data_IF_692847691308
#
_entry.id   IF_692847691308
#
_cell.length_a   1.000
_cell.length_b   1.000
_cell.length_c   1.000
_cell.angle_alpha   90.00
_cell.angle_beta   90.00
_cell.angle_gamma   90.00
#
_symmetry.space_group_name_H-M   'P 1'
#
loop_
_entity.id
_entity.type
_entity.pdbx_description
1 polymer ?
#
# COMPACT_ATOMS: atom_id res chain seq x y z
N UNK A 1 16.91 -36.36 -17.57
CA UNK A 1 17.28 -35.95 -16.51
C UNK A 1 17.61 -34.36 -16.34
N UNK A 2 16.55 -33.66 -16.61
CA UNK A 2 16.79 -32.18 -16.13
C UNK A 2 16.84 -31.58 -14.91
N UNK A 3 17.79 -31.04 -14.87
CA UNK A 3 17.26 -30.73 -12.86
C UNK A 3 17.09 -29.33 -12.87
N UNK A 4 16.36 -29.08 -12.61
CA UNK A 4 15.25 -27.78 -12.54
C UNK A 4 16.21 -27.51 -11.33
N UNK A 5 16.95 -26.92 -11.09
CA UNK A 5 17.80 -25.89 -10.20
C UNK A 5 17.08 -23.80 -10.03
N UNK A 6 15.87 -24.33 -9.05
CA UNK A 6 15.17 -22.82 -9.25
C UNK A 6 16.49 -22.75 -7.92
N UNK A 7 17.41 -21.69 -7.95
CA UNK A 7 18.10 -20.56 -7.67
C UNK A 7 17.18 -20.46 -6.11
N UNK A 8 17.47 -20.51 -5.08
CA UNK A 8 17.25 -19.25 -4.05
C UNK A 8 17.62 -17.62 -4.58
N UNK A 9 16.41 -17.14 -4.91
CA UNK A 9 15.92 -16.09 -5.48
C UNK A 9 16.45 -15.24 -3.69
N UNK A 10 17.40 -14.61 -3.72
CA UNK A 10 17.75 -13.57 -2.46
C UNK A 10 17.32 -12.41 -3.17
N UNK A 11 16.40 -12.18 -2.98
CA UNK A 11 15.88 -10.44 -3.12
C UNK A 11 16.62 -9.87 -2.78
N UNK A 12 17.46 -8.35 -2.64
CA UNK A 12 18.08 -7.84 -2.76
C UNK A 12 18.00 -6.82 -1.26
N UNK A 13 16.26 -6.96 -1.34
CA UNK A 13 15.53 -5.25 -1.08
C UNK A 13 14.68 -5.81 -0.80
N UNK A 14 13.78 -5.29 0.60
CA UNK A 14 11.93 -4.98 0.30
C UNK A 14 11.97 -3.40 0.37
N UNK A 15 10.92 -2.83 -0.57
CA UNK A 15 10.60 -1.43 -1.00
C UNK A 15 9.47 -1.43 -0.33
N UNK A 16 9.27 -0.34 0.20
CA UNK A 16 7.75 0.06 0.01
C UNK A 16 7.32 0.83 -1.01
N UNK A 17 5.67 0.63 -1.57
CA UNK A 17 5.30 1.36 -2.60
C UNK A 17 4.28 1.82 -2.57
N UNK A 18 3.60 3.04 -2.32
CA UNK A 18 2.27 3.90 -1.68
C UNK A 18 1.93 4.83 -2.45
N UNK A 19 0.68 4.45 -3.35
CA UNK A 19 0.18 5.62 -4.21
C UNK A 19 -0.90 6.47 -3.12
N UNK A 20 -0.42 7.89 -3.29
CA UNK A 20 -0.74 8.75 -3.17
C UNK A 20 -1.32 10.12 -4.09
N UNK A 21 -1.97 9.27 -4.84
CA UNK A 21 -2.39 10.27 -6.25
C UNK A 21 -4.11 10.50 -5.76
N UNK A 22 -4.81 10.29 -5.20
CA UNK A 22 -6.28 9.97 -5.16
C UNK A 22 -6.72 11.34 -4.75
N UNK A 23 -7.60 12.00 -5.66
CA UNK A 23 -8.40 13.46 -5.10
C UNK A 23 -9.14 13.56 -3.92
N UNK A 24 -9.21 12.77 -3.35
CA UNK A 24 -10.17 12.54 -1.87
C UNK A 24 -11.70 13.38 -2.29
N UNK A 25 -12.23 13.39 -3.25
CA UNK A 25 -13.43 14.10 -3.70
C UNK A 25 -14.86 14.09 -2.74
N UNK A 26 -14.69 12.44 -2.01
CA UNK A 26 -15.77 11.89 -1.18
C UNK A 26 -15.86 12.52 0.16
N UNK A 27 -14.59 13.62 0.46
CA UNK A 27 -14.33 14.27 2.06
C UNK A 27 -13.92 15.10 1.57
N UNK A 28 -13.72 15.81 0.51
CA UNK A 28 -13.34 17.30 0.23
C UNK A 28 -14.51 18.43 1.00
N UNK A 29 -14.02 19.21 0.84
CA UNK A 29 -12.82 20.00 1.25
C UNK A 29 -12.18 19.85 2.29
N UNK A 30 -10.86 19.53 2.09
CA UNK A 30 -9.84 19.27 3.60
C UNK A 30 -8.79 20.09 3.35
N UNK A 31 -8.44 20.57 4.47
CA UNK A 31 -6.85 21.29 4.49
C UNK A 31 -6.01 21.21 3.97
N UNK A 32 -5.45 19.48 3.81
CA UNK A 32 -4.69 18.69 3.52
C UNK A 32 -4.37 17.96 2.74
N UNK A 33 -3.15 17.23 2.34
CA UNK A 33 -4.11 15.75 1.95
C UNK A 33 -4.14 14.82 2.66
N UNK A 34 -5.13 13.68 2.41
CA UNK A 34 -6.09 13.39 3.10
C UNK A 34 -4.67 12.38 4.30
N UNK A 35 -3.89 11.73 3.32
CA UNK A 35 -2.80 10.94 3.85
C UNK A 35 -1.90 11.65 5.00
N UNK A 36 -2.01 13.19 5.03
CA UNK A 36 -1.35 13.46 6.16
C UNK A 36 -2.66 14.15 7.29
N UNK A 37 -3.82 13.46 7.24
CA UNK A 37 -5.07 13.94 8.32
C UNK A 37 -4.64 13.35 9.88
N UNK A 38 -4.26 14.70 11.26
CA UNK A 38 -3.69 14.18 11.94
C UNK A 38 -5.17 13.00 12.23
N UNK A 39 -4.79 11.76 12.76
CA UNK A 39 -5.77 10.43 13.66
C UNK A 39 -5.20 10.00 15.10
N UNK A 40 -4.36 10.89 15.46
CA UNK A 40 -3.90 10.60 16.50
C UNK A 40 -2.77 11.10 17.32
N UNK A 41 -1.73 10.47 18.14
CA UNK A 41 -0.57 10.71 18.66
C UNK A 41 0.60 9.67 18.37
N UNK A 42 1.79 9.73 18.77
CA UNK A 42 2.96 9.68 18.85
C UNK A 42 3.84 10.11 19.43
N UNK A 43 4.05 9.56 20.72
CA UNK A 43 5.48 9.97 21.47
C UNK A 43 6.43 10.73 20.87
N UNK A 44 7.17 11.44 21.25
CA UNK A 44 8.74 11.82 20.79
C UNK A 44 9.42 12.27 22.18
N UNK A 45 10.57 12.63 22.07
CA UNK A 45 11.83 13.06 23.43
C UNK A 45 11.60 12.10 23.95
N UNK A 46 11.87 10.63 23.61
CA UNK A 46 12.02 9.39 25.10
C UNK A 46 10.59 9.53 25.75
N UNK A 47 9.72 9.88 25.32
CA UNK A 47 8.15 9.67 25.71
C UNK A 47 7.58 11.26 26.62
N UNK A 48 8.37 12.12 26.12
CA UNK A 48 8.20 13.21 27.53
C UNK A 48 7.30 13.84 26.64
N UNK A 49 6.89 13.93 25.37
CA UNK A 49 5.53 14.65 24.74
C UNK A 49 5.20 14.06 23.81
N UNK A 50 4.23 14.89 23.66
CA UNK A 50 2.96 13.85 22.24
C UNK A 50 2.63 14.71 21.32
N UNK A 51 2.78 14.28 19.96
CA UNK A 51 2.28 15.23 18.64
C UNK A 51 1.71 14.65 18.12
N UNK A 52 0.75 14.91 16.82
CA UNK A 52 0.05 14.14 16.12
C UNK A 52 0.29 13.48 15.16
N UNK A 53 0.15 12.20 15.34
CA UNK A 53 0.50 11.25 14.23
C UNK A 53 -0.55 11.14 12.84
N UNK A 54 -0.25 11.33 11.85
CA UNK A 54 -0.42 11.40 10.04
C UNK A 54 -1.28 10.15 10.13
N UNK A 55 -2.37 10.20 9.17
CA UNK A 55 -2.45 8.57 8.49
C UNK A 55 -1.51 7.89 7.80
N UNK A 56 -0.69 8.47 7.23
CA UNK A 56 0.31 7.50 6.29
C UNK A 56 1.56 7.19 6.93
N UNK A 57 1.69 7.59 8.65
CA UNK A 57 2.48 7.42 9.63
C UNK A 57 2.40 5.79 10.13
N UNK A 58 0.76 5.07 10.05
CA UNK A 58 0.97 3.99 10.47
C UNK A 58 1.15 3.06 9.56
N UNK A 59 0.73 3.00 8.18
CA UNK A 59 1.60 2.37 6.97
C UNK A 59 2.93 2.51 7.14
N UNK A 60 3.53 3.17 7.15
CA UNK A 60 5.20 3.47 6.92
C UNK A 60 5.61 2.42 8.41
N UNK A 61 5.19 3.06 9.47
CA UNK A 61 5.85 2.31 10.59
C UNK A 61 5.69 0.94 10.58
N UNK A 62 4.37 0.11 10.07
CA UNK A 62 4.20 -1.17 9.66
C UNK A 62 4.78 -1.85 8.94
N UNK A 63 5.34 -0.97 7.89
CA UNK A 63 6.33 -1.12 6.87
C UNK A 63 7.89 -1.16 7.77
N UNK A 64 7.96 -0.20 8.39
CA UNK A 64 9.64 -0.14 8.51
C UNK A 64 9.73 -1.53 10.14
N UNK A 65 8.75 -1.60 10.60
CA UNK A 65 8.48 -3.50 11.50
C UNK A 65 8.69 -4.10 10.49
N UNK A 66 8.54 -4.43 9.56
CA UNK A 66 8.94 -5.59 8.69
C UNK A 66 10.21 -5.43 8.15
N UNK A 67 11.23 -4.23 8.82
CA UNK A 67 12.25 -4.22 8.10
C UNK A 67 12.36 -3.05 6.70
N UNK A 68 11.54 -3.11 6.30
CA UNK A 68 11.38 -1.74 4.58
C UNK A 68 12.27 -0.36 5.50
N UNK A 69 13.49 -0.62 4.85
CA UNK A 69 13.80 1.17 5.02
C UNK A 69 13.70 1.78 4.20
N UNK A 70 13.44 1.85 2.81
CA UNK A 70 12.92 2.71 1.78
C UNK A 70 11.46 2.33 1.15
N UNK A 71 10.87 3.25 1.03
CA UNK A 71 9.71 3.64 0.18
C UNK A 71 9.56 5.09 -0.89
N UNK A 72 8.41 4.73 -2.06
CA UNK A 72 8.53 5.48 -2.91
C UNK A 72 6.64 5.92 -2.40
N UNK A 73 6.56 6.90 -2.87
CA UNK A 73 5.15 7.55 -2.73
C UNK A 73 5.34 8.08 -3.82
N UNK A 74 4.00 7.43 -4.62
CA UNK A 74 3.46 8.15 -6.11
C UNK A 74 2.83 9.25 -5.47
N UNK A 75 2.71 10.42 -6.18
CA UNK A 75 1.82 12.41 -6.01
C UNK A 75 0.94 11.93 -7.24
N UNK A 76 0.12 12.76 -6.79
CA UNK A 76 -0.48 13.81 -8.29
C UNK A 76 0.45 15.67 -8.12
N UNK A 77 0.41 16.14 -9.04
CA UNK A 77 0.37 17.12 -9.14
C UNK A 77 -0.66 17.73 -8.02
N UNK A 78 0.28 18.86 -7.10
CA UNK A 78 -0.40 19.31 -6.31
C UNK A 78 -0.77 18.87 -4.49
N UNK A 79 -0.23 17.41 -4.38
CA UNK A 79 -0.12 17.18 -3.40
C UNK A 79 1.31 17.23 -2.96
N UNK A 80 2.02 18.61 -2.58
CA UNK A 80 3.42 19.30 -2.12
C UNK A 80 3.48 19.05 -0.85
N UNK A 81 1.75 19.17 0.08
CA UNK A 81 2.36 19.23 1.31
C UNK A 81 2.88 17.82 2.19
N UNK A 82 2.74 16.36 1.36
CA UNK A 82 3.29 15.29 1.52
C UNK A 82 4.89 15.47 1.69
N UNK A 83 5.57 15.18 0.71
CA UNK A 83 6.82 15.52 1.09
C UNK A 83 7.41 16.97 1.19
N UNK A 84 6.52 17.88 1.84
CA UNK A 84 7.49 18.88 2.52
C UNK A 84 6.95 18.45 4.32
N UNK A 85 5.84 17.54 4.32
CA UNK A 85 5.64 17.19 6.00
C UNK A 85 6.88 15.93 6.11
N UNK A 86 6.78 15.34 5.23
CA UNK A 86 7.45 13.93 5.53
C UNK A 86 8.89 13.88 5.35
N UNK A 87 9.46 14.78 4.80
CA UNK A 87 11.04 15.03 3.71
C UNK A 87 11.38 14.30 3.54
N UNK A 88 12.75 13.84 4.00
CA UNK A 88 13.47 12.58 3.45
C UNK A 88 12.97 11.20 3.94
N UNK A 89 12.51 10.92 4.96
CA UNK A 89 11.63 9.97 6.14
C UNK A 89 12.60 9.50 7.34
N UNK A 90 14.12 10.84 7.11
CA UNK A 90 14.14 10.38 8.90
C UNK A 90 13.52 10.13 10.28
N UNK A 91 12.20 10.86 10.22
CA UNK A 91 11.42 11.06 11.22
C UNK A 91 10.71 9.64 11.51
N UNK A 92 11.07 8.78 10.50
CA UNK A 92 10.43 7.29 10.59
C UNK A 92 11.57 6.45 10.10
N UNK A 93 12.29 6.65 10.44
CA UNK A 93 13.78 5.75 9.77
C UNK A 93 14.41 5.13 8.80
N UNK A 94 13.66 6.11 7.66
CA UNK A 94 13.57 5.74 6.09
C UNK A 94 13.80 6.31 5.82
N UNK A 95 14.15 6.16 4.36
CA UNK A 95 14.78 6.79 2.98
C UNK A 95 13.29 6.61 2.09
N UNK A 96 12.52 8.03 1.79
CA UNK A 96 11.55 8.30 1.20
C UNK A 96 12.21 8.54 -0.32
N UNK A 97 11.33 8.88 -1.31
CA UNK A 97 11.37 9.29 -2.42
C UNK A 97 9.84 9.44 -2.69
N UNK A 98 10.15 10.17 -3.69
CA UNK A 98 8.47 11.04 -4.06
C UNK A 98 8.68 10.85 -5.65
N UNK A 99 7.28 10.06 -6.80
CA UNK A 99 7.49 9.99 -7.80
C UNK A 99 6.36 10.87 -8.35
N UNK A 100 6.41 11.06 -8.96
CA UNK A 100 4.64 11.95 -9.96
C UNK A 100 4.14 10.91 -11.23
N UNK A 101 2.88 10.88 -10.55
CA UNK A 101 2.17 10.00 -11.60
C UNK A 101 2.06 10.60 -13.13
N UNK A 102 1.53 10.34 -14.43
CA UNK A 102 1.46 11.11 -15.24
C UNK A 102 -0.11 10.60 -15.81
N UNK A 103 -0.42 9.14 -15.93
CA UNK A 103 -1.67 8.79 -16.53
C UNK A 103 -2.49 8.80 -14.93
N UNK A 104 -4.02 9.39 -15.01
CA UNK A 104 -4.56 8.93 -13.70
C UNK A 104 -6.06 8.14 -14.07
N UNK A 105 -5.58 6.80 -14.67
CA UNK A 105 -6.05 5.96 -15.05
C UNK A 105 -6.80 5.13 -14.23
N UNK A 106 -6.04 4.82 -13.01
CA UNK A 106 -6.20 4.06 -11.72
C UNK A 106 -4.57 3.84 -11.24
N UNK A 107 -5.31 3.38 -9.78
CA UNK A 107 -3.98 3.16 -9.23
C UNK A 107 -3.16 1.88 -9.87
N UNK A 108 -3.34 0.69 -10.61
CA UNK A 108 -2.08 0.34 -11.02
C UNK A 108 -1.38 1.61 -12.27
N UNK A 109 -2.03 2.15 -12.67
CA UNK A 109 -0.61 2.86 -13.79
C UNK A 109 0.01 4.34 -12.67
N UNK A 110 -0.67 4.48 -11.35
CA UNK A 110 0.15 5.11 -10.45
C UNK A 110 1.51 4.72 -9.90
N UNK A 111 1.17 3.33 -9.65
CA UNK A 111 2.34 2.15 -9.61
C UNK A 111 3.18 1.82 -10.52
N UNK A 112 2.81 1.64 -11.45
CA UNK A 112 3.85 1.54 -12.65
C UNK A 112 4.96 2.58 -12.69
N UNK A 113 4.36 4.18 -12.11
CA UNK A 113 5.32 4.94 -12.30
C UNK A 113 6.72 4.49 -11.34
N UNK A 114 6.73 3.64 -10.55
CA UNK A 114 7.96 3.45 -9.57
C UNK A 114 8.45 1.74 -10.12
N UNK A 115 8.03 1.45 -11.84
CA UNK A 115 8.55 0.65 -12.35
C UNK A 115 9.75 0.18 -12.43
N UNK A 116 10.79 1.38 -12.72
CA UNK A 116 12.13 1.77 -13.20
C UNK A 116 13.09 1.16 -11.47
N UNK A 117 12.39 1.57 -10.59
CA UNK A 117 13.26 1.64 -9.26
C UNK A 117 13.38 0.57 -8.33
N UNK A 118 11.54 -0.14 -8.72
CA UNK A 118 11.74 -1.41 -7.90
C UNK A 118 11.29 -2.95 -8.38
N UNK A 119 12.03 -3.18 -10.28
CA UNK A 119 11.63 -4.35 -10.81
C UNK A 119 12.40 -5.14 -10.32
N UNK A 120 13.38 -5.15 -9.65
CA UNK A 120 14.03 -5.68 -9.13
C UNK A 120 14.16 -6.15 -7.76
N UNK A 121 12.88 -6.06 -6.92
CA UNK A 121 13.15 -5.80 -5.27
C UNK A 121 11.99 -6.36 -5.58
N UNK A 122 11.08 -6.93 -3.39
CA UNK A 122 10.16 -7.33 -3.33
C UNK A 122 9.65 -6.28 -2.90
N UNK A 123 8.22 -5.75 -3.36
CA UNK A 123 7.54 -4.45 -2.88
C UNK A 123 6.26 -4.82 -1.96
N UNK A 124 6.49 -3.91 -1.08
CA UNK A 124 5.91 -3.68 0.38
C UNK A 124 4.56 -2.86 -0.25
N UNK A 125 3.11 -3.11 -0.31
CA UNK A 125 2.59 -2.41 -1.10
C UNK A 125 1.57 -2.17 0.09
N UNK A 126 0.63 -0.85 -0.01
CA UNK A 126 -0.57 -0.49 1.04
C UNK A 126 -0.49 1.01 0.69
N UNK A 127 -1.64 1.47 1.04
CA UNK A 127 -3.04 2.45 0.86
C UNK A 127 -2.48 3.55 2.11
N UNK A 128 -1.88 4.80 1.87
CA UNK A 128 -1.44 5.25 3.08
C UNK A 128 -2.92 6.12 4.08
N UNK A 129 -4.03 5.90 3.45
CA UNK A 129 -4.90 6.18 3.99
C UNK A 129 -5.80 5.18 4.61
N UNK A 130 -5.23 4.43 4.46
CA UNK A 130 -6.02 3.03 5.50
C UNK A 130 -5.15 2.69 6.63
N UNK A 131 -5.75 2.84 7.61
CA UNK A 131 -5.17 2.35 8.68
C UNK A 131 -5.90 0.90 9.24
N UNK A 132 -4.84 0.16 9.92
CA UNK A 132 -5.09 -1.37 10.53
C UNK A 132 -4.34 -1.76 11.54
N UNK A 133 -5.31 -2.69 12.16
CA UNK A 133 -4.53 -3.88 12.76
C UNK A 133 -4.50 -5.13 11.99
N UNK A 134 -3.23 -5.94 12.23
CA UNK A 134 -1.91 -6.23 13.36
C UNK A 134 -0.68 -5.65 12.79
N UNK A 135 0.21 -4.77 13.88
CA UNK A 135 1.69 -3.69 13.63
C UNK A 135 2.28 -4.80 12.59
N UNK A 136 2.16 -6.12 12.82
CA UNK A 136 3.47 -7.04 12.44
C UNK A 136 3.05 -7.63 11.16
N UNK A 137 1.84 -7.31 10.25
CA UNK A 137 1.15 -7.60 9.32
C UNK A 137 2.30 -7.82 8.20
N UNK A 138 3.00 -6.78 8.12
CA UNK A 138 3.64 -7.07 6.57
C UNK A 138 4.83 -8.08 6.82
N UNK A 139 5.22 -8.38 8.42
CA UNK A 139 5.84 -9.46 8.72
C UNK A 139 5.50 -11.11 8.53
N UNK A 140 4.39 -11.31 8.47
CA UNK A 140 3.41 -12.42 8.28
C UNK A 140 3.36 -12.41 7.11
N UNK A 141 3.29 -11.03 6.37
CA UNK A 141 2.53 -11.57 4.61
C UNK A 141 4.41 -11.95 3.93
N UNK A 142 5.76 -10.87 4.60
CA UNK A 142 6.78 -11.61 3.71
C UNK A 142 7.65 -13.13 4.54
N UNK A 143 7.01 -13.60 5.27
CA UNK A 143 7.45 -14.51 5.92
C UNK A 143 5.98 -15.76 5.03
N UNK A 144 5.17 -15.11 4.19
CA UNK A 144 3.92 -16.29 3.56
C UNK A 144 4.90 -16.34 2.37
N UNK A 145 5.36 -15.21 2.01
CA UNK A 145 5.87 -15.13 0.40
C UNK A 145 7.05 -15.83 0.78
N UNK A 146 7.85 -16.18 1.61
CA UNK A 146 9.09 -16.70 1.84
C UNK A 146 8.79 -18.41 1.48
N UNK A 147 8.20 -18.84 2.72
CA UNK A 147 7.20 -19.97 2.71
C UNK A 147 6.76 -20.60 1.75
N UNK A 148 5.86 -19.89 1.16
CA UNK A 148 5.36 -20.29 -0.15
C UNK A 148 5.96 -20.45 -1.79
N UNK A 149 7.19 -19.28 -1.81
CA UNK A 149 7.24 -18.80 -2.96
C UNK A 149 6.20 -18.29 -3.96
N UNK A 150 5.87 -17.66 -3.08
CA UNK A 150 4.69 -16.91 -3.82
C UNK A 150 4.97 -15.53 -4.33
N UNK A 151 4.15 -15.26 -5.68
CA UNK A 151 4.72 -14.08 -6.72
C UNK A 151 3.90 -12.88 -5.73
N UNK A 152 2.65 -13.18 -5.32
CA UNK A 152 2.17 -12.09 -4.22
C UNK A 152 1.90 -12.85 -3.13
N UNK A 153 1.77 -11.84 -2.27
CA UNK A 153 0.64 -12.16 -1.25
C UNK A 153 0.20 -11.15 -0.70
N UNK A 154 -1.92 -11.70 -0.52
CA UNK A 154 -2.45 -10.30 0.01
C UNK A 154 -2.78 -10.64 1.34
N UNK A 155 -2.62 -9.24 2.05
CA UNK A 155 -3.39 -9.15 3.35
C UNK A 155 -4.61 -9.07 3.70
N UNK A 156 -5.76 -10.28 4.24
CA UNK A 156 -7.10 -10.45 4.02
C UNK A 156 -7.84 -9.55 5.33
N UNK A 157 -8.58 -9.22 5.14
CA UNK A 157 -9.14 -8.51 6.27
C UNK A 157 -10.57 -8.51 6.30
N UNK A 158 -11.68 -8.63 7.43
CA UNK A 158 -13.08 -8.65 7.04
C UNK A 158 -13.92 -7.21 5.83
N UNK A 159 -14.54 -7.84 4.98
CA UNK A 159 -14.89 -6.87 4.89
C UNK A 159 -16.68 -6.34 5.31
N UNK A 160 -16.14 -4.93 5.82
CA UNK A 160 -17.30 -4.05 6.33
C UNK A 160 -18.58 -3.71 5.06
N UNK A 161 -18.30 -3.00 4.20
CA UNK A 161 -18.71 -3.01 3.23
C UNK A 161 -18.28 -3.51 1.51
N UNK A 162 -18.76 -4.94 1.43
CA UNK A 162 -18.38 -5.47 0.15
C UNK A 162 -18.36 -4.59 -1.21
N UNK A 163 -19.59 -4.46 -1.14
CA UNK A 163 -20.06 -3.71 -2.44
C UNK A 163 -19.49 -2.10 -2.74
N UNK A 164 -18.30 -2.26 -2.11
CA UNK A 164 -17.24 -0.86 -1.90
C UNK A 164 -16.08 -1.38 -2.27
N UNK A 165 -15.95 -2.67 -2.19
CA UNK A 165 -14.18 -3.64 -1.86
C UNK A 165 -14.23 -4.26 -2.62
N UNK A 166 -12.79 -5.02 -3.07
CA UNK A 166 -12.20 -6.16 -3.96
C UNK A 166 -12.31 -7.21 -3.14
N UNK A 167 -13.38 -8.08 -3.32
CA UNK A 167 -13.50 -9.33 -2.41
C UNK A 167 -12.88 -10.42 -2.94
N UNK A 168 -12.53 -11.27 -1.82
CA UNK A 168 -11.41 -11.91 -2.35
C UNK A 168 -11.86 -13.51 -2.26
N UNK A 169 -11.45 -14.53 -3.19
CA UNK A 169 -12.28 -15.79 -2.67
C UNK A 169 -10.90 -16.86 -2.66
N UNK A 170 -10.71 -17.47 -2.03
CA UNK A 170 -10.11 -18.96 -1.30
C UNK A 170 -9.90 -20.15 -2.24
N UNK A 171 -9.08 -21.18 -2.55
CA UNK A 171 -9.11 -22.38 -2.40
C UNK A 171 -9.00 -23.22 -1.43
N UNK A 172 -9.17 -24.65 -0.67
CA UNK A 172 -9.28 -25.26 -0.14
C UNK A 172 -8.17 -25.32 0.43
N UNK A 173 -6.27 -25.07 0.01
CA UNK A 173 -5.28 -24.64 0.57
C UNK A 173 -4.80 -22.88 0.82
N UNK A 174 -5.96 -22.31 0.88
CA UNK A 174 -6.13 -20.84 1.51
C UNK A 174 -5.26 -20.02 -0.01
N UNK A 175 -5.10 -20.51 -0.92
CA UNK A 175 -4.48 -19.43 -2.00
C UNK A 175 -5.85 -18.56 -2.50
N UNK A 176 -5.10 -17.36 -2.96
CA UNK A 176 -6.33 -16.56 -4.01
C UNK A 176 -6.78 -17.63 -4.92
N UNK A 177 -7.58 -17.39 -5.23
CA UNK A 177 -8.63 -17.98 -6.41
C UNK A 177 -9.13 -16.71 -7.23
N UNK A 178 -9.95 -16.46 -6.84
CA UNK A 178 -10.42 -15.51 -7.10
C UNK A 178 -10.40 -14.13 -6.71
N UNK A 179 -10.42 -12.84 -7.26
CA UNK A 179 -10.93 -11.46 -7.00
C UNK A 179 -11.66 -10.82 -7.76
N UNK A 180 -12.86 -10.45 -6.93
CA UNK A 180 -14.32 -9.77 -7.74
C UNK A 180 -14.58 -8.63 -7.19
N UNK A 181 -14.57 -7.19 -8.25
CA UNK A 181 -14.25 -6.15 -7.88
C UNK A 181 -15.68 -5.29 -7.08
N UNK A 182 -15.65 -5.09 -6.25
CA UNK A 182 -16.49 -4.19 -5.60
C UNK A 182 -18.10 -4.77 -6.32
N UNK A 183 -18.52 -6.26 -5.91
CA UNK A 183 -19.78 -7.31 -6.31
C UNK A 183 -21.04 -6.14 -5.81
N UNK A 184 -22.09 -6.19 -6.36
CA UNK A 184 -23.21 -5.57 -5.89
C UNK A 184 -23.40 -6.05 -4.66
N UNK A 185 -23.31 -7.78 -4.64
CA UNK A 185 -24.10 -9.00 -3.77
C UNK A 185 -22.68 -9.63 -3.73
N UNK A 186 -22.18 -10.20 -2.95
CA UNK A 186 -21.65 -11.49 -2.15
C UNK A 186 -21.52 -12.43 -1.13
N UNK A 187 -21.50 -13.62 -0.97
CA UNK A 187 -21.40 -14.06 0.28
C UNK A 187 -19.85 -14.08 0.81
N UNK A 188 -18.91 -13.57 0.12
CA UNK A 188 -17.44 -13.39 0.35
C UNK A 188 -17.40 -12.69 1.23
N UNK A 189 -16.25 -12.66 2.35
CA UNK A 189 -15.92 -12.39 3.49
C UNK A 189 -14.86 -11.37 3.89
N UNK A 190 -14.00 -11.29 2.99
CA UNK A 190 -12.76 -10.87 2.79
C UNK A 190 -12.23 -10.03 1.88
N UNK A 191 -11.48 -8.92 2.16
CA UNK A 191 -11.10 -7.77 1.54
C UNK A 191 -9.75 -7.62 1.28
N UNK A 192 -9.00 -7.07 0.59
CA UNK A 192 -7.48 -6.87 0.25
C UNK A 192 -7.22 -5.39 0.81
N UNK A 193 -6.21 -5.53 1.39
CA UNK A 193 -5.91 -3.57 1.83
C UNK A 193 -4.35 -3.52 1.69
N UNK A 194 -3.22 -4.60 1.76
CA UNK A 194 -2.27 -4.71 1.82
C UNK A 194 -1.77 -6.12 0.92
N UNK A 195 -0.32 -5.59 0.34
CA UNK A 195 0.44 -6.94 -0.09
C UNK A 195 1.48 -6.33 -0.32
N UNK A 196 2.31 -7.86 -0.97
CA UNK A 196 3.95 -8.13 -0.97
C UNK A 196 3.91 -8.71 -2.39
N UNK A 197 4.89 -8.56 -2.93
CA UNK A 197 5.12 -8.95 -4.18
C UNK A 197 6.62 -9.25 -4.56
N UNK A 198 6.62 -9.80 -5.51
CA UNK A 198 8.34 -10.33 -6.18
C UNK A 198 8.29 -9.57 -7.63
N UNK A 199 9.42 -9.24 -8.06
CA UNK A 199 9.71 -8.98 -9.56
C UNK A 199 9.26 -9.82 -10.60
N UNK A 200 8.32 -11.19 -10.62
CA UNK A 200 7.85 -11.18 -11.20
C UNK A 200 6.16 -10.33 -11.26
N UNK A 201 6.02 -10.21 -10.32
CA UNK A 201 4.40 -9.55 -10.65
C UNK A 201 4.89 -8.09 -11.05
N UNK A 202 5.85 -7.60 -10.12
CA UNK A 202 5.75 -6.15 -10.95
C UNK A 202 6.67 -5.63 -12.60
N UNK A 203 6.98 -6.95 -13.26
CA UNK A 203 7.32 -7.05 -14.41
C UNK A 203 6.08 -7.11 -15.62
N UNK A 204 5.28 -8.16 -14.92
CA UNK A 204 4.06 -8.35 -15.15
C UNK A 204 2.36 -7.40 -15.82
N UNK A 205 2.64 -6.57 -14.22
CA UNK A 205 1.67 -5.32 -14.09
C UNK A 205 1.94 -4.43 -14.95
N UNK A 206 4.16 -4.45 -15.34
CA UNK A 206 3.95 -3.40 -16.67
C UNK A 206 3.82 -3.77 -17.71
N UNK A 207 4.03 -4.82 -18.40
CA UNK A 207 3.66 -5.79 -19.65
C UNK A 207 2.40 -5.43 -19.73
N UNK A 208 1.44 -5.89 -18.71
CA UNK A 208 0.45 -5.80 -19.05
C UNK A 208 -0.88 -4.62 -19.30
N UNK A 209 -0.10 -3.74 -18.49
CA UNK A 209 -0.51 -2.22 -18.72
C UNK A 209 -0.18 -1.52 -19.97
N UNK A 210 1.09 -2.06 -20.26
CA UNK A 210 1.28 -1.25 -21.96
C UNK A 210 0.35 -2.07 -22.73
N UNK A 211 0.41 -3.60 -22.83
CA UNK A 211 -0.83 -4.30 -23.41
C UNK A 211 -1.99 -3.15 -23.45
N UNK A 212 -2.82 -2.61 -22.41
CA UNK A 212 -4.31 -2.07 -21.75
C UNK A 212 -4.11 -1.11 -23.55
N UNK A 213 -3.00 -0.28 -23.15
CA UNK A 213 -2.34 1.24 -23.43
C UNK A 213 -2.52 1.05 -25.08
N UNK A 214 -1.61 0.08 -25.83
CA UNK A 214 -1.52 -0.22 -26.94
C UNK A 214 -2.82 -0.83 -27.91
N UNK A 215 -3.68 -1.56 -27.30
CA UNK A 215 -5.07 -1.34 -27.60
C UNK A 215 -6.06 -0.23 -27.77
N UNK A 216 -5.93 0.17 -26.77
CA UNK A 216 -6.75 1.55 -26.25
C UNK A 216 -6.44 2.58 -27.38
N UNK A 217 -4.95 3.00 -27.65
CA UNK A 217 -4.51 3.69 -28.90
C UNK A 217 -4.60 3.45 -30.22
N UNK A 218 -5.06 1.83 -30.85
CA UNK A 218 -5.60 1.33 -32.12
C UNK A 218 -6.92 1.97 -31.78
N UNK A 219 -7.46 1.52 -31.10
CA UNK A 219 -9.33 1.95 -30.88
C UNK A 219 -9.48 3.11 -31.03
N UNK A 220 -9.13 4.22 -30.53
CA UNK A 220 -9.02 5.44 -30.52
C UNK A 220 -8.61 6.03 -31.88
N UNK A 221 -8.23 5.56 -33.03
CA UNK A 221 -7.70 5.70 -34.05
C UNK A 221 -8.81 6.14 -34.70
N UNK A 222 -10.08 4.66 -34.47
CA UNK A 222 -11.34 4.89 -35.70
C UNK A 222 -12.94 5.08 -35.03
N UNK A 223 -12.82 5.84 -33.43
CA UNK A 223 -13.77 6.26 -32.69
C UNK A 223 -13.78 7.27 -31.50
N UNK A 224 -15.04 8.22 -31.70
CA UNK A 224 -14.96 8.97 -30.46
C UNK A 224 -14.63 8.31 -29.12
N UNK A 225 -14.03 9.23 -28.41
CA UNK A 225 -13.60 8.59 -27.25
C UNK A 225 -14.61 7.84 -26.04
N UNK A 226 -14.20 6.79 -26.09
CA UNK A 226 -14.82 5.95 -24.77
C UNK A 226 -14.40 6.51 -23.41
N UNK A 227 -15.31 6.40 -22.20
CA UNK A 227 -15.01 6.26 -21.43
C UNK A 227 -14.18 5.54 -20.86
N UNK A 228 -12.65 5.90 -20.63
CA UNK A 228 -11.76 4.87 -20.17
C UNK A 228 -12.38 4.55 -18.69
N UNK A 229 -12.79 2.81 -18.60
CA UNK A 229 -12.96 2.57 -17.31
C UNK A 229 -12.18 2.58 -16.24
N UNK A 230 -12.05 2.80 -15.16
CA UNK A 230 -11.09 3.23 -13.80
C UNK A 230 -10.40 1.27 -13.75
N UNK A 231 -9.27 1.25 -13.74
CA UNK A 231 -8.44 0.15 -13.57
C UNK A 231 -8.30 0.18 -12.07
N UNK A 232 -8.26 -1.37 -11.11
CA UNK A 232 -8.12 -1.41 -10.50
C UNK A 232 -6.86 -2.33 -9.80
N UNK A 233 -6.32 -2.46 -8.82
CA UNK A 233 -5.34 -3.04 -8.81
C UNK A 233 -5.96 -4.70 -8.54
N UNK A 234 -6.86 -4.96 -8.12
CA UNK A 234 -7.40 -5.83 -8.04
C UNK A 234 -7.65 -6.78 -9.33
N UNK A 235 -8.28 -5.81 -10.89
CA UNK A 235 -8.22 -6.20 -12.02
C UNK A 235 -6.72 -7.24 -12.43
N UNK A 236 -6.03 -6.41 -12.38
CA UNK A 236 -4.19 -6.94 -12.28
C UNK A 236 -4.01 -7.44 -11.69
N UNK A 237 -3.99 -7.86 -10.37
CA UNK A 237 -3.77 -9.33 -9.74
C UNK A 237 -4.64 -10.51 -10.12
N UNK A 238 -5.75 -10.30 -10.65
CA UNK A 238 -6.86 -11.23 -11.07
C UNK A 238 -6.51 -11.77 -12.45
N UNK A 239 -5.89 -10.79 -13.19
CA UNK A 239 -5.25 -11.23 -14.38
C UNK A 239 -4.01 -11.83 -14.52
N UNK A 240 -3.42 -11.97 -12.77
CA UNK A 240 -2.05 -12.00 -12.89
C UNK A 240 -2.52 -13.99 -12.53
N UNK A 241 -3.70 -14.04 -11.99
CA UNK A 241 -3.93 -15.41 -11.30
C UNK A 241 -4.46 -16.10 -12.54
N UNK A 242 -4.92 -16.02 -13.32
CA UNK A 242 -5.41 -16.11 -15.13
C UNK A 242 -4.17 -16.20 -15.59
N UNK A 243 -3.31 -15.94 -15.44
CA UNK A 243 -1.74 -16.10 -16.04
C UNK A 243 -0.72 -17.23 -15.35
N UNK A 244 -1.28 -17.55 -14.36
CA UNK A 244 -0.88 -18.82 -13.39
C UNK A 244 0.18 -18.33 -12.57
N UNK A 245 0.59 -16.84 -12.50
CA UNK A 245 1.15 -16.21 -11.52
C UNK A 245 0.44 -17.15 -9.75
N UNK A 246 1.52 -17.54 -8.75
CA UNK A 246 1.37 -18.14 -7.35
C UNK A 246 0.15 -16.65 -6.48
N UNK A 247 -0.79 -16.83 -6.01
CA UNK A 247 -1.21 -15.95 -5.41
C UNK A 247 -1.91 -16.37 -4.08
N UNK A 248 -0.90 -16.54 -2.96
CA UNK A 248 -1.42 -16.44 -1.31
C UNK A 248 -1.95 -15.51 -0.57
N UNK A 249 -2.34 -15.96 0.47
CA UNK A 249 -2.90 -15.26 1.74
C UNK A 249 -2.34 -15.37 2.53
N UNK A 250 -2.57 -14.06 3.31
CA UNK A 250 -2.77 -13.98 5.11
C UNK A 250 -3.85 -13.45 5.49
N UNK A 251 -4.81 -14.45 6.45
CA UNK A 251 -6.02 -13.89 6.82
C UNK A 251 -6.01 -13.14 8.51
N UNK A 252 -6.44 -12.13 8.37
CA UNK A 252 -6.56 -11.15 9.90
C UNK A 252 -8.05 -11.47 10.35
N UNK A 253 -8.92 -12.75 10.55
CA UNK A 253 -10.06 -12.44 10.93
C UNK A 253 -10.75 -11.60 11.82
N UNK A 254 -9.80 -11.44 13.06
CA UNK A 254 -10.33 -10.69 14.07
C UNK A 254 -10.27 -8.70 14.13
N UNK A 255 -8.85 -8.77 12.86
CA UNK A 255 -8.36 -7.29 12.77
C UNK A 255 -9.64 -6.19 12.26
N UNK A 256 -9.39 -5.17 12.28
CA UNK A 256 -10.47 -4.17 11.95
C UNK A 256 -8.95 -2.85 11.13
N UNK A 257 -9.57 -2.16 10.38
CA UNK A 257 -9.45 -0.89 9.20
C UNK A 257 -10.35 0.02 9.47
N UNK A 258 -9.72 1.13 9.02
CA UNK A 258 -10.52 1.80 8.70
C UNK A 258 -9.73 2.70 7.53
N UNK A 259 -10.55 3.14 6.27
CA UNK A 259 -10.64 3.67 5.25
C UNK A 259 -10.94 5.27 5.59
N UNK A 260 -9.63 6.18 5.50
CA UNK A 260 -10.10 7.53 5.86
C UNK A 260 -10.49 8.37 4.76
N UNK A 261 -10.61 7.73 3.60
CA UNK A 261 -10.77 8.43 2.49
C UNK A 261 -12.61 8.38 2.14
N UNK A 262 -13.04 7.70 3.23
CA UNK A 262 -14.87 8.23 3.59
C UNK A 262 -15.53 8.64 4.59
N UNK A 263 -16.17 9.68 4.52
CA UNK A 263 -16.96 10.71 5.41
C UNK A 263 -17.14 9.81 6.84
N UNK A 264 -18.03 8.40 6.90
CA UNK A 264 -18.22 7.71 8.03
C UNK A 264 -16.94 7.75 8.52
N UNK A 265 -15.74 6.72 7.75
CA UNK A 265 -14.81 6.13 8.73
C UNK A 265 -13.62 7.06 9.13
N UNK A 266 -13.75 8.30 8.28
CA UNK A 266 -13.26 9.91 8.74
C UNK A 266 -13.45 10.48 10.25
N UNK A 267 -14.97 10.16 10.47
CA UNK A 267 -15.30 10.46 11.54
C UNK A 267 -15.00 9.61 12.55
N UNK A 268 -15.14 8.40 12.29
CA UNK A 268 -14.94 6.85 13.28
C UNK A 268 -13.61 6.98 13.85
N UNK A 269 -12.52 7.33 13.00
CA UNK A 269 -10.87 7.63 13.64
C UNK A 269 -11.08 8.65 13.88
N UNK A 270 -11.22 10.13 13.76
CA UNK A 270 -11.24 11.52 14.37
C UNK A 270 -11.92 10.74 16.03
N UNK A 271 -13.34 10.71 16.34
CA UNK A 271 -13.65 10.18 17.28
C UNK A 271 -12.56 8.65 18.05
N UNK A 272 -12.41 8.22 18.13
CA UNK A 272 -11.21 7.49 18.17
C UNK A 272 -9.88 7.92 18.45
N UNK A 273 -9.26 9.12 18.26
CA UNK A 273 -7.81 9.37 18.31
C UNK A 273 -7.34 9.12 19.77
N UNK A 274 -8.24 8.75 20.65
CA UNK A 274 -7.49 8.82 22.21
C UNK A 274 -7.51 7.49 22.50
N UNK A 275 -7.97 6.35 21.26
CA UNK A 275 -8.02 4.93 22.29
C UNK A 275 -7.24 4.22 21.18
N UNK A 276 -6.72 4.70 19.77
CA UNK A 276 -6.11 4.31 18.93
C UNK A 276 -4.54 3.84 19.98
N UNK A 277 -4.05 2.66 19.91
CA UNK A 277 -3.04 2.10 20.69
C UNK A 277 -1.88 3.39 20.52
N UNK A 278 -1.23 3.92 21.33
CA UNK A 278 0.02 4.78 21.12
C UNK A 278 1.01 3.39 20.84
N UNK A 279 1.85 3.38 19.61
CA UNK A 279 2.77 3.07 19.36
C UNK A 279 3.47 3.53 20.19
N UNK A 280 3.67 2.64 21.29
CA UNK A 280 5.29 2.84 21.88
C UNK A 280 6.63 2.50 21.76
N UNK A 281 7.30 3.43 21.00
CA UNK A 281 8.59 3.17 19.70
C UNK A 281 9.09 2.37 20.71
N UNK A 282 9.35 0.98 19.86
CA UNK A 282 10.55 -0.21 20.58
C UNK A 282 11.33 0.14 19.27
N UNK A 283 11.65 1.13 18.70
CA UNK A 283 12.64 1.69 17.88
C UNK A 283 14.18 2.91 18.14
N UNK A 284 13.24 3.80 18.77
CA UNK A 284 13.93 5.11 19.05
C UNK A 284 15.11 5.08 19.78
N UNK A 285 16.33 4.52 19.72
CA UNK A 285 17.22 4.83 20.54
C UNK A 285 17.50 6.22 20.99
N UNK A 286 17.46 7.01 21.97
CA UNK A 286 17.58 8.40 22.50
C UNK A 286 18.62 8.74 22.06
N UNK A 287 19.48 8.32 21.34
CA UNK A 287 21.08 8.51 20.81
C UNK A 287 21.40 9.70 19.54
N UNK A 288 20.19 9.07 18.29
CA UNK A 288 20.01 10.10 17.50
C UNK A 288 19.84 11.04 17.29
N UNK A 289 18.10 11.47 18.31
CA UNK A 289 17.44 12.61 17.79
C UNK A 289 17.91 14.08 18.49
N UNK A 290 18.83 13.64 19.47
CA UNK A 290 19.81 14.69 19.93
C UNK A 290 20.67 15.65 19.49
N UNK A 291 21.07 14.75 18.28
CA UNK A 291 22.17 15.16 16.93
C UNK A 291 21.14 16.12 16.50
N UNK A 292 20.35 15.32 15.88
CA UNK A 292 19.43 16.46 14.97
C UNK A 292 18.70 17.71 15.14
N UNK A 293 18.33 17.75 16.65
CA UNK A 293 18.03 19.25 17.05
C UNK A 293 19.32 19.82 17.60
N UNK A 294 20.31 19.63 17.67
CA UNK A 294 21.71 20.15 17.96
C UNK A 294 21.90 21.47 16.44
N UNK A 295 22.23 20.38 15.35
CA UNK A 295 21.78 21.11 13.66
C UNK A 295 21.57 21.94 13.53
N UNK A 296 19.80 22.09 13.78
CA UNK A 296 18.83 23.13 13.33
C UNK A 296 19.13 24.21 14.02
N UNK A 297 19.91 24.59 15.10
CA UNK A 297 19.56 25.87 15.76
C UNK A 297 21.34 26.83 15.56
N UNK A 298 21.75 26.31 14.33
CA UNK A 298 22.75 26.99 14.17
C UNK A 298 22.71 27.41 12.85
#
# INVERSE_FOLDING_TARGET
MTNCNRGKEFYREVIGLLPAGGQATRIAPLPVSKELYPIGFRPVEGGRSLRPKVACHYLLEKMRLAGVTKAYIVLRQGKWDIPAYLGDGAMLDMHLAYLMMRLPFGAPYTLDQAYPFVQDALVAFGFPDIIFQPDDAFVQLLARQADKHADIVLGLFPAHQPQKMDMVDLDDDGRVRLIVIKPPQTHLRYTWIIAVWTPVFTRFMHEHLAAIQNVQEQDDAGSSAREQRELFVGDVIQAAIHDNLRVEAVLFPDATYLDIGTPDDLVKAVRNMGSLPICVDAFFSDTEYAKIAESSER
#
